data_IF_333942095117
#
_entry.id   IF_333942095117
#
_cell.length_a   1.000
_cell.length_b   1.000
_cell.length_c   1.000
_cell.angle_alpha   90.00
_cell.angle_beta   90.00
_cell.angle_gamma   90.00
#
_symmetry.space_group_name_H-M   'P 1'
#
loop_
_entity.id
_entity.type
_entity.pdbx_description
1 polymer ?
#
# COMPACT_ATOMS: atom_id res chain seq x y z
N UNK A 1 -12.94 7.14 -1.65
CA UNK A 1 -13.00 5.98 -2.63
C UNK A 1 -12.08 4.94 -1.97
N UNK A 2 -12.11 3.62 -2.31
CA UNK A 2 -11.27 3.05 -1.09
C UNK A 2 -10.78 1.64 -2.73
N UNK A 3 -9.62 1.99 -2.50
CA UNK A 3 -9.37 0.58 -3.53
C UNK A 3 -8.47 -0.40 -2.70
N UNK A 4 -8.60 -2.05 -3.08
CA UNK A 4 -7.59 -2.65 -2.14
C UNK A 4 -6.93 -3.76 -3.04
N UNK A 5 -5.61 -3.93 -2.78
CA UNK A 5 -4.64 -5.00 -3.06
C UNK A 5 -4.00 -5.84 -2.75
N UNK A 6 -4.41 -7.52 -3.09
CA UNK A 6 -3.48 -8.70 -2.91
C UNK A 6 -2.55 -8.20 -3.05
N UNK A 7 -0.80 -8.48 -2.22
CA UNK A 7 -0.10 -8.55 -2.58
C UNK A 7 0.86 -9.23 -2.42
N UNK A 8 1.68 -10.18 -2.89
CA UNK A 8 2.54 -11.49 -2.74
C UNK A 8 3.48 -10.59 -2.25
N UNK A 9 4.76 -11.29 -0.93
CA UNK A 9 5.57 -10.27 -0.43
C UNK A 9 6.70 -11.99 0.30
N UNK A 10 7.68 -11.07 0.76
CA UNK A 10 8.22 -12.04 2.14
C UNK A 10 8.56 -11.58 3.42
N UNK A 11 8.04 -11.90 4.59
CA UNK A 11 8.59 -11.28 5.80
C UNK A 11 9.44 -12.00 6.39
N UNK A 12 10.35 -11.44 6.85
CA UNK A 12 11.53 -12.65 7.49
C UNK A 12 11.91 -13.64 6.97
N UNK A 13 11.87 -13.65 5.34
CA UNK A 13 12.64 -14.35 5.07
C UNK A 13 11.66 -15.74 4.25
N UNK A 14 10.54 -15.52 4.88
CA UNK A 14 9.21 -16.51 4.43
C UNK A 14 8.40 -15.79 3.35
N UNK A 15 7.85 -16.32 2.81
CA UNK A 15 6.94 -15.93 1.49
C UNK A 15 5.36 -15.58 2.35
N UNK A 16 5.06 -14.77 2.29
CA UNK A 16 3.93 -14.06 3.14
C UNK A 16 2.71 -13.45 1.89
N UNK A 17 1.47 -13.38 2.53
CA UNK A 17 0.54 -12.69 1.28
C UNK A 17 -0.20 -11.59 2.07
N UNK A 18 0.04 -9.86 1.77
CA UNK A 18 -0.44 -9.26 2.31
C UNK A 18 -1.64 -8.74 1.35
N UNK A 19 -2.44 -7.70 2.33
CA UNK A 19 -3.71 -6.71 1.86
C UNK A 19 -2.88 -5.18 1.75
N UNK A 20 -3.20 -4.40 1.06
CA UNK A 20 -2.78 -2.87 0.77
C UNK A 20 -4.13 -2.31 0.58
N UNK A 21 -4.82 -1.65 1.35
CA UNK A 21 -6.02 -0.82 1.32
C UNK A 21 -5.63 0.96 1.17
N UNK A 22 -5.77 1.28 0.07
CA UNK A 22 -5.87 3.06 -0.34
C UNK A 22 -6.80 3.40 -0.06
N UNK A 23 -7.45 4.28 0.66
CA UNK A 23 -8.64 5.08 0.94
C UNK A 23 -8.05 6.62 0.51
N UNK A 24 -8.88 6.78 -0.26
CA UNK A 24 -9.24 8.16 -1.19
C UNK A 24 -10.22 9.20 -0.62
N UNK A 25 -10.23 10.17 0.32
CA UNK A 25 -11.08 11.07 1.08
C UNK A 25 -10.62 12.49 0.35
N UNK A 26 -11.52 13.12 -0.47
CA UNK A 26 -11.98 13.63 -1.20
C UNK A 26 -13.06 14.65 0.00
N UNK A 27 -12.32 15.86 0.37
CA UNK A 27 -13.83 17.04 1.12
C UNK A 27 -13.85 18.01 0.20
N UNK A 28 -15.20 18.47 -0.23
CA UNK A 28 -15.35 18.89 -1.01
C UNK A 28 -15.24 20.83 -0.40
N UNK A 29 -14.92 20.62 0.79
CA UNK A 29 -14.17 22.23 0.59
C UNK A 29 -12.90 22.89 0.50
N UNK A 30 -12.34 23.85 -0.74
CA UNK A 30 -11.54 24.19 -0.96
C UNK A 30 -10.69 23.99 -0.10
N UNK A 31 -10.36 23.63 1.32
CA UNK A 31 -9.28 24.11 1.86
C UNK A 31 -8.18 23.03 2.68
N UNK A 32 -9.56 21.81 2.58
CA UNK A 32 -8.72 20.54 2.81
C UNK A 32 -8.26 19.58 1.67
N UNK A 33 -6.83 20.10 1.53
CA UNK A 33 -5.98 18.97 0.65
C UNK A 33 -6.76 17.32 0.79
N UNK A 34 -6.55 16.57 -0.56
CA UNK A 34 -7.09 15.07 -0.33
C UNK A 34 -6.24 14.50 0.62
N UNK A 35 -6.62 13.78 1.43
CA UNK A 35 -5.81 12.72 2.30
C UNK A 35 -5.96 10.78 1.78
N UNK A 36 -5.05 10.64 1.58
CA UNK A 36 -4.79 8.94 1.58
C UNK A 36 -4.31 8.55 2.35
N UNK A 37 -5.37 7.71 3.28
CA UNK A 37 -5.02 6.87 3.65
C UNK A 37 -4.33 5.22 3.45
N UNK A 38 -3.47 4.84 3.85
CA UNK A 38 -3.00 2.90 3.71
C UNK A 38 -2.67 2.43 4.45
N UNK A 39 -3.37 1.63 4.21
CA UNK A 39 -3.19 0.41 5.75
C UNK A 39 -2.51 -1.11 5.00
N UNK A 40 -1.39 -1.62 5.66
CA UNK A 40 -0.98 -3.07 5.50
C UNK A 40 -1.46 -4.03 6.19
N UNK A 41 -1.85 -5.01 5.28
CA UNK A 41 -2.19 -5.99 6.72
C UNK A 41 -1.81 -7.51 6.59
N UNK A 42 -1.51 -8.63 7.00
CA UNK A 42 -0.58 -9.59 7.02
C UNK A 42 -1.89 -10.39 6.78
N UNK A 43 -2.01 -10.71 5.86
CA UNK A 43 -3.79 -11.99 5.74
C UNK A 43 -3.05 -13.53 6.22
N UNK A 44 -1.69 -13.89 6.05
CA UNK A 44 -1.35 -15.22 6.28
C UNK A 44 -1.93 -15.47 7.39
N UNK A 45 -1.58 -14.89 8.29
CA UNK A 45 -2.03 -14.65 9.90
C UNK A 45 -3.10 -13.81 9.83
N UNK A 46 -4.13 -14.55 10.58
CA UNK A 46 -5.74 -14.08 10.06
C UNK A 46 -6.17 -12.68 10.69
N UNK A 47 -5.29 -11.79 11.48
CA UNK A 47 -5.74 -10.58 12.04
C UNK A 47 -4.68 -9.72 12.54
N UNK A 48 -3.47 -10.04 11.90
CA UNK A 48 -2.20 -8.66 12.02
C UNK A 48 -2.27 -7.88 10.80
N UNK A 49 -3.37 -6.72 11.66
CA UNK A 49 -2.61 -5.14 11.18
C UNK A 49 -1.15 -4.71 11.40
N UNK A 50 -0.96 -4.65 10.19
CA UNK A 50 0.79 -4.22 10.05
C UNK A 50 1.48 -3.36 10.60
N UNK A 51 0.80 -2.08 9.67
CA UNK A 51 0.79 -0.80 9.42
C UNK A 51 -0.26 -0.28 8.91
N UNK A 52 -0.09 1.35 9.38
CA UNK A 52 -1.45 2.48 8.43
C UNK A 52 -0.33 3.84 8.47
N UNK A 53 -0.63 4.52 7.32
CA UNK A 53 -0.21 5.93 7.37
C UNK A 53 -1.39 6.72 6.85
N UNK A 54 -1.25 7.84 6.83
CA UNK A 54 -2.23 9.07 6.59
C UNK A 54 -1.47 10.26 5.82
N UNK A 55 -1.59 10.82 4.31
CA UNK A 55 -0.83 11.37 4.14
C UNK A 55 -1.21 12.16 2.62
N UNK A 56 -0.97 13.75 2.62
CA UNK A 56 -1.31 14.67 1.93
C UNK A 56 -1.44 13.87 0.44
N UNK A 57 -0.66 13.07 -0.20
CA UNK A 57 -0.11 12.42 -1.45
C UNK A 57 0.28 10.79 -1.09
N UNK A 58 -0.56 9.75 -2.10
CA UNK A 58 -0.42 8.81 -2.28
C UNK A 58 1.30 8.78 -2.47
N UNK A 59 2.29 9.06 -3.01
CA UNK A 59 3.61 9.12 -3.15
C UNK A 59 4.02 9.10 -1.99
N UNK A 60 3.85 10.01 -0.71
CA UNK A 60 4.14 10.09 1.07
C UNK A 60 4.37 8.80 1.76
N UNK A 61 2.87 8.43 1.26
CA UNK A 61 2.35 7.35 1.76
C UNK A 61 3.29 6.18 1.14
N UNK A 62 3.82 5.83 -0.28
CA UNK A 62 4.46 5.16 -0.46
C UNK A 62 6.08 5.19 0.22
N UNK A 63 6.42 6.50 0.14
CA UNK A 63 7.82 6.67 0.99
C UNK A 63 7.78 6.52 2.89
N UNK A 64 7.17 6.56 3.41
CA UNK A 64 6.65 5.96 4.78
C UNK A 64 6.28 4.59 4.93
N UNK A 65 6.01 3.96 3.69
CA UNK A 65 5.46 2.27 3.18
C UNK A 65 6.86 1.54 3.16
N UNK A 66 7.53 2.68 2.49
CA UNK A 66 9.04 1.65 2.17
C UNK A 66 10.18 1.99 3.59
N UNK A 67 10.00 2.69 4.17
CA UNK A 67 10.83 2.91 5.39
C UNK A 67 10.21 1.64 6.36
N UNK A 68 8.52 1.40 6.38
CA UNK A 68 8.30 0.86 7.13
C UNK A 68 8.52 -0.85 6.82
N UNK A 69 8.47 -1.25 5.44
CA UNK A 69 8.96 -2.60 4.71
C UNK A 69 10.33 -2.59 4.98
N UNK A 70 11.38 -1.93 4.93
CA UNK A 70 12.73 -1.86 5.52
C UNK A 70 13.68 -2.37 6.59
N UNK A 71 12.44 -1.08 7.30
CA UNK A 71 12.82 -1.76 8.79
C UNK A 71 12.00 -2.91 9.29
N UNK A 72 11.14 -3.67 9.22
CA UNK A 72 10.66 -5.03 9.34
C UNK A 72 10.81 -6.03 7.87
N UNK A 73 12.39 -6.06 7.42
CA UNK A 73 12.35 -6.91 6.49
C UNK A 73 11.32 -7.84 5.57
N UNK A 74 10.39 -6.58 4.94
CA UNK A 74 9.24 -7.47 4.40
C UNK A 74 9.69 -6.85 2.91
N UNK A 75 8.97 -7.66 1.74
CA UNK A 75 9.85 -7.34 0.34
C UNK A 75 8.33 -7.60 -0.52
N UNK A 76 8.05 -6.62 -1.20
CA UNK A 76 6.99 -7.07 -2.06
C UNK A 76 7.34 -7.81 -3.71
N UNK A 77 6.55 -8.70 -3.96
CA UNK A 77 7.25 -9.37 -5.58
C UNK A 77 5.76 -8.92 -6.24
N UNK A 78 4.32 -8.44 -5.88
CA UNK A 78 3.54 -8.51 -7.41
C UNK A 78 2.33 -7.66 -6.58
N UNK A 79 1.56 -7.26 -7.15
CA UNK A 79 0.11 -6.48 -6.73
C UNK A 79 -0.75 -7.45 -7.81
N UNK A 80 -2.36 -7.54 -6.93
CA UNK A 80 -3.21 -7.88 -8.15
C UNK A 80 -4.39 -6.89 -7.19
N UNK A 81 -4.96 -6.05 -8.16
CA UNK A 81 -5.78 -5.59 -7.85
C UNK A 81 -7.58 -6.35 -7.41
N UNK A 82 -7.76 -6.23 -6.10
CA UNK A 82 -9.01 -7.30 -5.68
C UNK A 82 -9.83 -5.91 -5.49
N UNK A 83 -10.40 -4.96 -5.54
CA UNK A 83 -11.64 -3.98 -5.60
C UNK A 83 -11.82 -3.65 -6.93
N UNK A 84 -13.22 -3.73 -6.81
CA UNK A 84 -14.18 -3.24 -8.11
C UNK A 84 -13.56 -2.05 -8.88
N UNK A 85 -13.82 -1.24 -7.84
CA UNK A 85 -12.82 0.44 -8.02
C UNK A 85 -11.41 0.66 -8.37
N UNK A 86 -10.79 0.85 -9.58
CA UNK A 86 -9.43 1.30 -9.85
C UNK A 86 -9.59 2.67 -9.88
N UNK A 87 -8.42 2.87 -8.87
CA UNK A 87 -7.67 4.16 -9.56
C UNK A 87 -6.37 3.92 -10.36
N UNK A 88 -6.61 4.56 -11.72
CA UNK A 88 -5.27 4.27 -11.92
C UNK A 88 -4.34 5.26 -11.94
N UNK A 89 -4.08 6.57 -11.00
CA UNK A 89 -2.97 6.96 -10.65
C UNK A 89 -2.58 5.77 -9.67
N UNK A 90 -3.29 5.64 -8.61
CA UNK A 90 -2.64 4.68 -7.62
C UNK A 90 -2.17 3.04 -8.03
N UNK A 91 -3.10 3.20 -9.13
CA UNK A 91 -2.52 1.55 -9.49
C UNK A 91 -1.03 1.52 -10.42
N UNK A 92 -0.59 2.57 -10.62
CA UNK A 92 0.70 2.90 -11.58
C UNK A 92 1.48 3.07 -10.58
N UNK A 93 1.98 4.31 -9.96
CA UNK A 93 2.65 4.53 -8.93
C UNK A 93 3.00 3.32 -8.01
N UNK A 94 1.96 2.20 -7.32
CA UNK A 94 1.87 1.37 -6.93
C UNK A 94 2.91 0.02 -7.55
N UNK A 95 2.70 0.13 -8.55
CA UNK A 95 3.39 -0.71 -9.91
C UNK A 95 4.46 -0.55 -9.30
N UNK A 96 5.17 1.20 -10.29
CA UNK A 96 6.69 1.38 -10.18
C UNK A 96 7.08 1.28 -8.85
N UNK A 97 6.62 1.39 -7.63
CA UNK A 97 6.85 1.58 -5.98
C UNK A 97 7.53 -0.26 -6.52
N UNK A 98 6.46 -1.08 -6.60
CA UNK A 98 7.28 -2.81 -6.27
C UNK A 98 8.10 -2.97 -7.20
N UNK A 99 8.01 -2.57 -8.38
CA UNK A 99 9.04 -3.12 -9.40
C UNK A 99 10.83 -1.82 -9.14
N UNK A 100 10.42 -0.95 -9.00
CA UNK A 100 11.65 -0.16 -7.97
C UNK A 100 12.41 -1.25 -7.34
N UNK A 101 11.35 -1.72 -5.94
CA UNK A 101 12.38 -2.34 -4.96
C UNK A 101 12.76 -3.80 -5.02
N UNK A 102 12.29 -4.35 -5.97
CA UNK A 102 12.82 -5.18 -6.63
C UNK A 102 14.65 -5.62 -7.86
N UNK A 103 15.12 -3.89 -7.87
CA UNK A 103 16.08 -3.93 -8.76
C UNK A 103 17.57 -3.72 -7.71
N UNK A 104 16.80 -3.65 -6.02
CA UNK A 104 18.35 -3.87 -5.71
C UNK A 104 18.53 -5.25 -5.10
#
# INVERSE_FOLDING_TARGET
MTTAYFLTGSFNDHDNDFELKVTVTKTATSEQQNSYQVVLTDIADSSKYLWATSQPTFLKCLDALDEFLSDNLIVLFSKILTSVERDPLIDKELEGFILNHLEY
#
